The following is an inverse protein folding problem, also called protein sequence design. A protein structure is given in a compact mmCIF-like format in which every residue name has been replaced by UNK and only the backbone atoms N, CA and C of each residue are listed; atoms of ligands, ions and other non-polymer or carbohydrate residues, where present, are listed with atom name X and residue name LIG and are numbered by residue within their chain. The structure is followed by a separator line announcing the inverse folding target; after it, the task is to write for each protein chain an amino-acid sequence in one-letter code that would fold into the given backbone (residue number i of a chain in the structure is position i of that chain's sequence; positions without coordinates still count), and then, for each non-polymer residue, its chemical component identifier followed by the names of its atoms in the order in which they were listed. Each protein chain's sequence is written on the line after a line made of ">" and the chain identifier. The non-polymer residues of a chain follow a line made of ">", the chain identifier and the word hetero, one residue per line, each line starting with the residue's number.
data_IF_977199710996
#
_entry.id   IF_977199710996
#
_cell.length_a   1.000
_cell.length_b   1.000
_cell.length_c   1.000
_cell.angle_alpha   90.00
_cell.angle_beta   90.00
_cell.angle_gamma   90.00
#
_symmetry.space_group_name_H-M   'P 1'
#
loop_
_entity.id
_entity.type
_entity.pdbx_description
1 polymer ?
#
# COMPACT_ATOMS: atom_id res chain seq x y z
N UNK A 1 -2.85 1.07 -13.95
CA UNK A 1 -1.64 1.08 -13.11
C UNK A 1 -1.94 1.73 -12.30
N UNK A 2 -1.72 1.52 -10.67
CA UNK A 2 -2.62 1.34 -9.23
C UNK A 2 -1.16 1.53 -8.20
N UNK A 3 -1.53 2.44 -7.02
CA UNK A 3 -0.74 1.73 -5.92
C UNK A 3 -1.49 0.58 -5.50
N UNK A 4 -0.93 -0.80 -5.01
CA UNK A 4 -1.39 -1.32 -3.51
C UNK A 4 -1.01 -1.33 -2.54
N UNK A 5 -1.57 -1.03 -1.80
CA UNK A 5 -1.50 -1.25 -0.22
C UNK A 5 -1.79 -2.57 0.52
N UNK A 6 -0.93 -3.19 0.95
CA UNK A 6 -0.85 -4.77 2.02
C UNK A 6 -1.17 -3.85 2.84
N UNK A 7 -1.96 -4.53 3.95
CA UNK A 7 -1.51 -4.41 5.25
C UNK A 7 -1.94 -5.98 6.29
N UNK A 8 -1.32 -5.68 7.07
CA UNK A 8 -0.38 -6.54 7.97
C UNK A 8 -0.84 -6.61 9.31
N UNK A 9 -1.38 -7.43 10.03
CA UNK A 9 -1.13 -7.73 11.60
C UNK A 9 0.48 -7.68 11.91
N UNK A 10 0.87 -6.68 13.03
CA UNK A 10 2.15 -6.68 13.72
C UNK A 10 2.45 -6.46 15.43
N UNK A 11 1.74 -7.57 16.13
CA UNK A 11 1.82 -7.21 16.96
C UNK A 11 0.18 -6.18 17.61
N UNK A 12 0.13 -5.35 17.94
CA UNK A 12 -0.48 -4.01 18.39
C UNK A 12 -0.11 -2.70 16.97
N UNK A 13 0.55 -3.24 16.22
CA UNK A 13 0.49 -2.24 15.02
C UNK A 13 0.31 -3.01 14.24
N UNK A 14 0.50 -2.29 12.72
CA UNK A 14 0.29 -2.95 11.44
C UNK A 14 1.29 -2.70 10.90
N UNK A 15 2.10 -3.83 9.78
CA UNK A 15 3.01 -3.59 9.08
C UNK A 15 2.11 -3.40 7.54
N UNK A 16 2.42 -2.82 6.88
CA UNK A 16 2.30 -1.90 5.73
C UNK A 16 3.19 -2.00 4.56
N UNK A 17 2.98 -2.84 3.39
CA UNK A 17 3.70 -2.71 1.91
C UNK A 17 3.15 -1.78 0.80
N UNK A 18 3.68 -0.74 0.54
CA UNK A 18 3.15 0.09 -1.00
C UNK A 18 3.96 -0.83 -1.73
N UNK A 19 3.39 -0.96 -2.87
CA UNK A 19 3.76 -1.46 -4.35
C UNK A 19 3.15 -1.10 -5.55
N UNK A 20 3.87 -0.69 -6.15
CA UNK A 20 2.85 -0.13 -7.66
C UNK A 20 3.49 -1.23 -8.68
N UNK A 21 1.89 -1.62 -9.22
CA UNK A 21 1.21 -2.40 -9.72
C UNK A 21 0.87 -1.97 -11.31
N UNK A 22 1.07 -2.63 -12.75
CA UNK A 22 0.16 -2.44 -13.76
C UNK A 22 -0.67 -3.22 -13.31
N UNK A 23 -2.48 -3.53 -14.36
CA UNK A 23 -3.05 -3.95 -14.24
C UNK A 23 -2.41 -5.55 -15.10
N UNK A 24 -1.29 -5.56 -16.45
CA UNK A 24 -1.41 -6.54 -16.92
C UNK A 24 -0.20 -7.54 -16.24
N UNK A 25 1.25 -6.86 -15.41
CA UNK A 25 1.94 -7.77 -15.09
C UNK A 25 1.95 -8.40 -13.40
N UNK A 26 1.68 -9.56 -12.79
CA UNK A 26 1.95 -10.04 -11.90
C UNK A 26 2.75 -9.84 -10.98
N UNK A 27 3.65 -8.98 -11.44
CA UNK A 27 4.56 -8.79 -10.74
C UNK A 27 4.70 -6.66 -10.21
N UNK A 28 5.38 -6.23 -9.22
CA UNK A 28 5.40 -5.18 -8.83
C UNK A 28 6.43 -4.07 -9.84
N UNK A 29 5.98 -2.72 -10.27
CA UNK A 29 6.61 -2.05 -11.48
C UNK A 29 7.95 -1.38 -10.71
N UNK A 30 8.13 -1.43 -9.35
CA UNK A 30 8.84 -0.55 -8.62
C UNK A 30 9.60 -1.69 -7.40
N UNK A 31 10.16 -1.60 -6.49
CA UNK A 31 10.54 -1.94 -5.35
C UNK A 31 9.60 -1.59 -4.47
N UNK A 32 9.25 -2.40 -3.98
CA UNK A 32 7.78 -2.19 -2.72
C UNK A 32 8.78 -1.54 -1.64
N UNK A 33 7.99 -0.63 -1.05
CA UNK A 33 8.24 0.25 0.34
C UNK A 33 7.68 -0.38 1.63
N UNK A 34 8.38 -0.91 2.17
CA UNK A 34 7.70 -1.45 3.83
C UNK A 34 7.36 -0.88 5.31
N UNK A 35 6.77 -0.60 5.49
CA UNK A 35 7.12 0.58 7.06
C UNK A 35 5.72 -0.39 8.31
N UNK A 36 6.11 0.03 9.33
CA UNK A 36 5.36 0.10 10.48
C UNK A 36 4.13 1.29 10.78
N UNK A 37 2.91 1.27 11.17
CA UNK A 37 2.41 2.18 11.78
C UNK A 37 1.46 1.66 12.74
N UNK A 38 0.87 3.15 13.62
CA UNK A 38 -0.44 2.33 14.88
C UNK A 38 -1.46 2.13 14.19
N UNK A 39 -1.82 2.61 13.22
CA UNK A 39 -3.34 2.56 12.25
C UNK A 39 -2.89 2.22 10.91
N UNK A 40 -4.26 1.78 10.63
CA UNK A 40 -4.58 1.16 9.62
C UNK A 40 -5.03 2.45 8.87
N UNK A 41 -5.45 3.01 9.32
CA UNK A 41 -5.84 4.88 8.48
C UNK A 41 -4.37 5.65 8.12
N UNK A 42 -3.19 5.28 8.89
CA UNK A 42 -2.16 5.93 8.58
C UNK A 42 -1.62 5.65 7.16
N UNK A 43 -1.75 3.60 7.27
CA UNK A 43 -0.97 3.27 6.19
C UNK A 43 -2.09 3.41 4.58
N UNK A 44 -3.26 4.04 5.10
CA UNK A 44 -3.92 4.59 3.76
C UNK A 44 -4.13 5.97 3.57
N UNK A 45 -3.27 6.43 4.12
CA UNK A 45 -3.04 8.36 4.18
C UNK A 45 -1.77 7.86 3.37
N UNK A 46 -0.54 7.36 3.90
CA UNK A 46 0.18 7.40 2.59
C UNK A 46 0.54 6.47 1.37
N UNK A 47 -0.23 5.69 1.16
CA UNK A 47 -0.98 5.10 -0.35
C UNK A 47 -1.50 6.11 -1.06
N UNK A 48 -2.52 6.77 -0.52
CA UNK A 48 -3.14 8.27 -0.98
C UNK A 48 -2.14 9.47 -1.48
N UNK A 49 -1.21 9.38 -0.59
CA UNK A 49 0.14 10.22 -0.29
C UNK A 49 0.89 9.82 -1.97
N UNK A 50 1.14 8.73 -1.84
CA UNK A 50 2.37 8.69 -3.03
C UNK A 50 1.17 7.88 -4.64
N UNK A 51 -0.24 7.45 -4.68
CA UNK A 51 -0.97 7.42 -5.62
C UNK A 51 -1.01 8.84 -6.25
N UNK A 52 -1.04 9.80 -5.35
CA UNK A 52 -1.05 11.47 -6.00
C UNK A 52 0.18 11.83 -6.13
N UNK A 53 1.55 11.44 -6.03
CA UNK A 53 2.65 12.05 -6.62
C UNK A 53 2.93 11.13 -7.91
N UNK A 54 2.11 9.95 -7.80
CA UNK A 54 2.34 9.12 -9.28
C UNK A 54 1.49 9.78 -9.64
N UNK A 55 0.57 10.65 -9.98
CA UNK A 55 -0.56 11.30 -10.90
C UNK A 55 -1.74 10.16 -11.24
N UNK A 56 -1.61 8.83 -9.91
CA UNK A 56 -2.87 7.92 -10.26
C UNK A 56 -4.03 8.21 -9.62
N UNK A 57 -5.14 8.06 -10.16
CA UNK A 57 -6.62 8.27 -9.60
C UNK A 57 -7.17 8.12 -8.29
N UNK A 58 -5.77 6.67 -7.85
CA UNK A 58 -6.85 5.64 -6.85
C UNK A 58 -5.33 4.46 -6.21
N UNK A 59 -5.76 4.34 -5.11
CA UNK A 59 -4.91 2.94 -4.76
C UNK A 59 -5.86 2.08 -4.60
N UNK A 60 -5.29 0.76 -4.50
CA UNK A 60 -6.00 -0.56 -3.87
C UNK A 60 -5.72 -1.14 -2.93
N UNK A 61 -6.70 -1.35 -1.63
CA UNK A 61 -5.89 -2.29 -0.26
C UNK A 61 -6.30 -3.16 -0.28
N UNK A 62 -5.42 -4.08 -0.01
CA UNK A 62 -5.78 -5.68 0.59
C UNK A 62 -5.44 -5.61 2.04
N UNK A 63 -6.62 -6.02 2.49
CA UNK A 63 -6.41 -5.73 4.17
C UNK A 63 -6.11 -6.95 4.84
N UNK A 64 -5.57 -7.82 5.62
CA UNK A 64 -4.68 -8.86 5.49
C UNK A 64 -5.20 -8.89 7.38
N UNK A 65 -5.22 -7.68 7.94
CA UNK A 65 -5.35 -7.86 9.49
C UNK A 65 -6.47 -8.08 9.88
N UNK A 66 -6.98 -9.16 11.01
CA UNK A 66 -8.36 -9.76 11.02
C UNK A 66 -8.98 -8.79 11.65
#
# INVERSE_FOLDING_TARGET
>A
MFVRLMIQEAGEEFRATLSQRDDESKAAVSEPETFVVKTKDEAKRRARAMARELGLATFRVIDKAQ
#
